data_IF_678082784364
#
_entry.id   IF_678082784364
#
_cell.length_a   1.000
_cell.length_b   1.000
_cell.length_c   1.000
_cell.angle_alpha   90.00
_cell.angle_beta   90.00
_cell.angle_gamma   90.00
#
_symmetry.space_group_name_H-M   'P 1'
#
loop_
_entity.id
_entity.type
_entity.pdbx_description
1 polymer ?
#
# COMPACT_ATOMS: atom_id res chain seq x y z
N UNK A 1 -21.67 7.53 12.50
CA UNK A 1 -21.65 9.23 12.07
C UNK A 1 -22.62 8.59 10.32
N UNK A 2 -23.67 8.64 10.24
CA UNK A 2 -24.43 8.82 9.07
C UNK A 2 -25.11 9.58 8.49
N UNK A 3 -24.37 10.77 8.87
CA UNK A 3 -25.51 12.22 8.18
C UNK A 3 -24.35 12.60 6.99
N UNK A 4 -23.40 12.02 6.51
CA UNK A 4 -23.29 11.96 5.48
C UNK A 4 -21.80 12.97 5.20
N UNK A 5 -21.44 13.24 6.90
CA UNK A 5 -20.74 14.17 6.88
C UNK A 5 -18.99 13.66 6.07
N UNK A 6 -18.53 12.16 6.41
CA UNK A 6 -17.64 11.60 6.25
C UNK A 6 -17.73 11.23 4.78
N UNK A 7 -18.27 11.81 3.97
CA UNK A 7 -18.59 11.96 2.63
C UNK A 7 -17.94 13.51 2.33
N UNK A 8 -17.73 14.35 2.77
CA UNK A 8 -17.30 15.33 2.63
C UNK A 8 -15.78 15.61 2.31
N UNK A 9 -15.60 16.29 0.99
CA UNK A 9 -14.28 16.58 0.48
C UNK A 9 -13.82 17.09 1.47
N UNK A 10 -12.70 17.39 1.63
CA UNK A 10 -11.34 18.23 2.70
C UNK A 10 -10.66 19.03 1.72
N UNK A 11 -11.57 20.49 2.07
CA UNK A 11 -10.53 21.29 1.12
C UNK A 11 -9.19 21.49 2.28
N UNK A 12 -7.95 22.18 1.48
CA UNK A 12 -7.01 22.93 1.81
C UNK A 12 -5.62 22.00 2.35
N UNK A 13 -6.16 20.33 2.01
CA UNK A 13 -4.82 19.54 1.74
C UNK A 13 -4.20 19.18 0.88
N UNK A 14 -2.77 20.16 0.22
CA UNK A 14 -2.12 20.39 -0.82
C UNK A 14 -1.33 19.01 -1.39
N UNK A 15 -1.52 18.47 -2.56
CA UNK A 15 -1.05 17.29 -2.65
C UNK A 15 -2.33 16.30 -2.63
N UNK A 16 -3.32 16.25 -2.01
CA UNK A 16 -4.39 15.02 -1.61
C UNK A 16 -6.05 15.85 -2.55
N UNK A 17 -6.03 15.60 -3.91
CA UNK A 17 -7.60 16.27 -4.98
C UNK A 17 -8.20 15.01 -4.31
N UNK A 18 -9.67 16.22 -3.81
CA UNK A 18 -10.75 15.03 -3.80
C UNK A 18 -10.80 14.44 -2.83
N UNK A 19 -10.03 14.47 -1.88
CA UNK A 19 -9.92 13.52 -0.63
C UNK A 19 -11.39 13.64 0.28
N UNK A 20 -11.65 12.63 0.87
CA UNK A 20 -12.87 12.94 1.71
C UNK A 20 -12.72 12.37 3.25
N UNK A 21 -12.89 12.88 3.78
CA UNK A 21 -12.83 12.83 5.47
C UNK A 21 -13.01 11.31 5.93
N UNK A 22 -13.53 10.21 5.24
CA UNK A 22 -13.80 9.03 5.01
C UNK A 22 -12.32 8.39 4.61
N UNK A 23 -11.59 8.60 3.87
CA UNK A 23 -10.71 8.44 3.24
C UNK A 23 -9.09 8.75 3.67
N UNK A 24 -9.33 9.77 4.71
CA UNK A 24 -8.03 10.03 5.92
C UNK A 24 -7.95 8.87 7.28
N UNK A 25 -6.91 8.98 7.61
CA UNK A 25 -6.62 8.04 8.57
C UNK A 25 -6.86 7.92 9.67
N UNK A 26 -7.69 6.25 9.78
CA UNK A 26 -8.46 6.28 10.82
C UNK A 26 -8.47 6.94 12.31
N UNK A 27 -7.54 7.19 12.53
CA UNK A 27 -6.44 7.71 13.99
C UNK A 27 -7.49 9.10 13.86
N UNK A 28 -7.87 10.10 12.96
CA UNK A 28 -8.26 11.44 13.04
C UNK A 28 -9.81 11.41 13.11
N UNK A 29 -10.30 10.48 12.99
CA UNK A 29 -11.79 10.06 13.11
C UNK A 29 -12.45 10.03 14.80
N UNK A 30 -11.79 11.12 15.87
CA UNK A 30 -12.24 10.74 16.95
C UNK A 30 -12.67 12.03 17.25
N UNK A 31 -13.67 12.03 18.27
CA UNK A 31 -14.43 13.58 19.05
C UNK A 31 -13.76 14.05 20.39
N UNK A 32 -12.96 13.06 20.86
CA UNK A 32 -12.44 13.34 22.28
C UNK A 32 -10.67 13.85 21.82
N UNK A 33 -10.86 15.36 22.31
CA UNK A 33 -9.49 16.22 22.27
C UNK A 33 -8.00 15.46 22.95
N UNK A 34 -8.54 14.78 23.91
CA UNK A 34 -7.37 13.61 24.57
C UNK A 34 -7.32 12.66 23.90
N UNK A 35 -7.66 12.28 22.84
CA UNK A 35 -7.39 10.74 21.92
C UNK A 35 -5.99 10.57 21.67
N UNK A 36 -5.03 9.61 22.59
CA UNK A 36 -4.05 9.13 22.51
C UNK A 36 -3.34 8.73 21.16
N UNK A 37 -4.46 8.09 20.32
CA UNK A 37 -3.62 7.89 18.98
C UNK A 37 -3.47 9.75 17.83
N UNK A 38 -4.22 10.32 18.53
CA UNK A 38 -4.29 11.20 17.88
C UNK A 38 -2.97 12.11 17.60
N UNK A 39 -3.10 12.01 19.17
CA UNK A 39 -1.80 13.20 20.18
C UNK A 39 -0.52 12.89 19.60
N UNK A 40 -0.57 11.86 20.05
CA UNK A 40 0.88 11.26 19.62
C UNK A 40 1.30 11.28 18.12
N UNK A 41 0.37 10.33 17.09
CA UNK A 41 0.89 10.67 15.81
C UNK A 41 0.97 11.88 15.27
N UNK A 42 0.06 13.24 16.25
CA UNK A 42 0.38 14.12 15.57
C UNK A 42 1.71 14.95 15.94
N UNK A 43 2.10 14.37 17.10
CA UNK A 43 3.89 14.91 17.98
C UNK A 43 4.79 14.35 16.89
N UNK A 44 4.20 12.95 16.72
CA UNK A 44 5.77 11.96 16.04
C UNK A 44 5.64 12.75 14.42
N UNK A 45 4.25 13.47 13.53
CA UNK A 45 4.54 13.88 12.56
C UNK A 45 5.34 15.28 12.39
N UNK A 46 5.56 16.42 13.47
CA UNK A 46 5.95 17.41 14.07
C UNK A 46 7.68 16.53 13.91
N UNK A 47 8.14 15.73 14.47
CA UNK A 47 8.93 15.64 14.89
C UNK A 47 9.88 14.60 14.06
N UNK A 48 9.15 14.15 12.87
CA UNK A 48 9.93 13.85 11.16
C UNK A 48 10.41 14.78 10.84
N UNK A 49 9.76 16.21 10.78
CA UNK A 49 10.05 17.71 10.16
C UNK A 49 11.02 17.88 10.77
N UNK A 50 11.53 17.27 12.02
CA UNK A 50 12.74 17.67 12.81
C UNK A 50 14.25 16.90 12.39
N UNK A 51 13.46 15.73 11.68
CA UNK A 51 14.36 14.79 11.70
C UNK A 51 15.47 14.98 10.67
N UNK A 52 17.18 14.47 10.50
CA UNK A 52 18.04 15.03 9.56
C UNK A 52 17.39 14.46 7.83
N UNK A 53 16.79 13.41 7.69
CA UNK A 53 17.04 13.01 6.81
C UNK A 53 14.80 11.99 6.95
N UNK A 54 14.26 12.17 5.83
CA UNK A 54 13.28 10.68 5.68
C UNK A 54 13.22 10.44 4.48
N UNK A 55 13.10 9.14 5.20
CA UNK A 55 13.76 8.10 3.97
C UNK A 55 11.76 7.89 3.43
N UNK A 56 11.25 8.01 2.17
CA UNK A 56 9.86 7.05 2.08
C UNK A 56 9.91 6.22 1.63
N UNK A 57 9.30 5.09 1.61
CA UNK A 57 9.17 3.23 0.49
C UNK A 57 8.02 3.86 -0.27
N UNK A 58 8.02 4.23 -1.41
CA UNK A 58 6.79 4.79 -2.74
C UNK A 58 8.29 4.61 -3.94
N UNK A 59 7.59 5.54 -4.98
CA UNK A 59 8.33 6.17 -6.01
C UNK A 59 8.13 7.28 -6.48
N UNK A 60 8.64 8.08 -7.46
CA UNK A 60 7.89 9.70 -7.12
C UNK A 60 6.79 9.66 -8.30
N UNK A 61 6.83 8.79 -9.35
CA UNK A 61 5.77 8.45 -10.53
C UNK A 61 3.90 8.42 -9.54
N UNK A 62 4.25 7.65 -8.75
CA UNK A 62 3.18 6.80 -7.99
C UNK A 62 2.54 8.19 -7.00
N UNK A 63 3.32 9.06 -6.33
CA UNK A 63 3.19 10.19 -5.47
C UNK A 63 3.46 11.63 -5.93
N UNK A 64 3.45 11.76 -7.48
CA UNK A 64 4.10 13.07 -7.48
C UNK A 64 3.75 14.30 -6.41
N UNK A 65 2.50 14.79 -6.75
CA UNK A 65 1.86 15.61 -6.55
C UNK A 65 1.58 15.83 -4.37
N UNK A 66 2.01 14.42 -3.71
CA UNK A 66 2.07 14.76 -2.50
C UNK A 66 3.78 14.84 -1.92
N UNK A 67 4.36 14.03 -2.88
CA UNK A 67 5.55 14.13 -2.74
C UNK A 67 6.39 15.69 -3.10
N UNK A 68 5.91 16.24 -4.01
CA UNK A 68 6.59 17.71 -4.24
C UNK A 68 5.79 19.21 -2.96
N UNK A 69 4.76 18.46 -2.66
CA UNK A 69 4.42 18.96 -1.21
C UNK A 69 4.97 18.78 0.02
N UNK A 70 5.75 17.91 -0.03
CA UNK A 70 6.77 17.46 1.10
C UNK A 70 7.86 17.87 1.04
N UNK A 71 8.46 18.00 0.16
CA UNK A 71 9.62 18.04 -0.10
C UNK A 71 10.14 19.76 0.12
N UNK A 72 8.61 20.30 -0.36
CA UNK A 72 8.44 22.17 -0.23
C UNK A 72 8.81 21.85 1.09
N UNK A 73 8.67 21.80 1.81
CA UNK A 73 8.09 21.95 3.35
C UNK A 73 9.79 20.97 4.19
N UNK A 74 10.08 19.97 3.21
CA UNK A 74 11.15 19.21 4.23
C UNK A 74 11.74 18.64 2.93
N UNK A 75 12.89 19.59 2.85
CA UNK A 75 13.69 19.23 1.59
C UNK A 75 14.75 17.64 1.29
N UNK A 76 15.05 17.49 3.10
CA UNK A 76 15.73 16.42 3.44
C UNK A 76 15.00 14.91 2.74
N UNK A 77 14.17 14.99 1.52
CA UNK A 77 13.34 13.87 1.74
C UNK A 77 13.92 12.88 1.00
N UNK A 78 13.99 11.38 0.79
CA UNK A 78 14.71 10.64 -0.11
C UNK A 78 13.68 9.23 -0.19
N UNK A 79 12.98 9.69 -1.25
CA UNK A 79 11.89 8.77 -2.41
C UNK A 79 12.70 7.04 -2.66
N UNK A 80 13.29 5.99 -1.74
CA UNK A 80 13.96 5.16 -2.45
C UNK A 80 13.06 3.42 -2.29
N UNK A 81 11.53 3.89 -2.49
CA UNK A 81 11.03 2.68 -2.65
C UNK A 81 10.66 2.64 -4.24
N UNK A 82 9.99 1.24 -4.53
CA UNK A 82 9.50 0.04 -3.64
C UNK A 82 10.95 -0.55 -3.18
N UNK A 83 11.17 -0.55 -1.59
CA UNK A 83 11.96 -1.38 -0.90
C UNK A 83 12.09 -2.56 -1.52
N UNK A 84 11.22 -3.21 -1.33
CA UNK A 84 11.12 -5.05 -2.16
C UNK A 84 11.69 -5.29 -3.28
N UNK A 85 11.64 -4.46 -4.41
CA UNK A 85 12.23 -4.12 -5.43
C UNK A 85 13.55 -3.79 -5.35
N UNK A 86 14.22 -2.62 -4.77
CA UNK A 86 15.52 -2.21 -4.60
C UNK A 86 16.22 -2.95 -4.34
N UNK A 87 16.26 -4.01 -3.07
CA UNK A 87 16.47 -5.09 -2.67
C UNK A 87 16.69 -6.27 -3.70
N UNK A 88 16.24 -6.44 -4.57
CA UNK A 88 16.41 -7.29 -5.45
C UNK A 88 17.26 -6.80 -6.32
N UNK A 89 17.13 -5.57 -7.14
CA UNK A 89 18.47 -4.94 -7.63
C UNK A 89 19.58 -5.06 -6.79
N UNK A 90 19.82 -4.66 -5.57
CA UNK A 90 21.05 -4.96 -4.69
C UNK A 90 21.53 -6.18 -4.68
N UNK A 91 20.46 -6.97 -4.51
CA UNK A 91 20.68 -8.67 -4.41
C UNK A 91 21.24 -9.27 -5.21
N UNK A 92 21.28 -9.17 -6.17
CA UNK A 92 21.57 -9.53 -7.98
C UNK A 92 23.47 -8.76 -7.92
N UNK A 93 23.66 -7.65 -6.55
CA UNK A 93 25.22 -7.22 -6.58
C UNK A 93 25.26 -7.60 -4.91
N UNK A 94 25.05 -9.16 -4.42
CA UNK A 94 25.75 -9.69 -3.08
C UNK A 94 24.56 -8.94 -2.34
N UNK A 95 23.90 -10.10 -1.32
CA UNK A 95 23.95 -10.15 0.15
C UNK A 95 22.98 -10.75 0.34
N UNK A 96 22.95 -11.77 1.36
CA UNK A 96 21.92 -13.14 1.83
C UNK A 96 20.72 -12.66 2.59
N UNK A 97 19.23 -13.06 1.94
CA UNK A 97 18.08 -12.95 2.51
C UNK A 97 17.80 -13.52 4.07
N UNK A 98 17.25 -11.87 4.69
CA UNK A 98 16.73 -12.04 6.09
C UNK A 98 15.27 -12.20 6.31
N UNK A 99 14.99 -13.18 6.44
CA UNK A 99 14.00 -13.90 6.55
C UNK A 99 13.61 -14.03 8.28
N UNK A 100 12.66 -13.23 8.67
CA UNK A 100 12.85 -13.53 10.07
C UNK A 100 11.24 -13.56 10.30
N UNK A 101 11.29 -15.55 10.56
CA UNK A 101 9.38 -15.95 10.53
C UNK A 101 8.60 -15.40 12.04
N UNK A 102 9.46 -14.86 13.17
CA UNK A 102 8.69 -14.66 14.19
C UNK A 102 8.24 -13.41 14.39
N UNK A 103 7.71 -12.72 13.27
CA UNK A 103 6.60 -11.14 13.55
C UNK A 103 5.76 -11.87 12.41
N UNK A 104 4.74 -12.58 12.82
CA UNK A 104 3.52 -13.20 12.65
C UNK A 104 2.23 -13.05 14.04
N UNK A 105 1.38 -12.41 13.48
CA UNK A 105 0.38 -12.26 14.46
C UNK A 105 -0.84 -12.90 13.80
N UNK A 106 -1.56 -13.34 14.19
CA UNK A 106 -3.04 -14.00 13.68
C UNK A 106 -2.98 -15.93 14.40
N UNK A 107 -4.25 -16.12 14.89
CA UNK A 107 -4.82 -17.61 15.26
C UNK A 107 -4.89 -17.74 13.91
N UNK A 108 -5.23 -19.14 13.70
CA UNK A 108 -5.62 -19.51 12.36
C UNK A 108 -7.51 -19.68 12.77
N UNK A 109 -7.84 -19.22 11.68
CA UNK A 109 -9.34 -19.19 11.85
C UNK A 109 -10.09 -20.35 11.94
N UNK A 110 -10.83 -20.26 12.89
CA UNK A 110 -11.68 -21.89 13.23
C UNK A 110 -12.84 -21.69 12.22
N UNK A 111 -12.94 -22.76 11.21
CA UNK A 111 -13.74 -22.89 10.17
C UNK A 111 -14.81 -24.13 10.22
N UNK A 112 -15.18 -24.47 9.48
CA UNK A 112 -16.10 -25.77 10.16
C UNK A 112 -15.51 -26.48 9.37
N UNK A 113 -15.37 -27.84 9.21
CA UNK A 113 -15.31 -29.29 8.08
C UNK A 113 -15.64 -28.90 7.15
N UNK A 114 -17.23 -29.17 7.00
CA UNK A 114 -17.67 -28.84 6.21
C UNK A 114 -17.78 -27.66 5.01
N UNK A 115 -16.89 -26.81 5.45
CA UNK A 115 -16.30 -25.36 4.13
C UNK A 115 -14.79 -25.88 3.95
N UNK A 116 -14.01 -26.95 4.55
CA UNK A 116 -12.97 -27.07 3.94
C UNK A 116 -12.95 -28.19 3.25
N UNK A 117 -13.86 -29.44 3.33
CA UNK A 117 -14.71 -30.04 2.25
C UNK A 117 -14.94 -30.01 1.41
N UNK A 118 -15.73 -28.36 1.03
CA UNK A 118 -16.38 -27.61 -0.04
C UNK A 118 -15.39 -27.31 -1.13
N UNK A 119 -14.36 -26.71 -0.58
CA UNK A 119 -13.47 -25.70 -1.01
C UNK A 119 -12.14 -26.82 -1.66
N UNK A 120 -11.77 -28.21 -1.08
CA UNK A 120 -10.57 -29.08 -1.17
C UNK A 120 -9.92 -28.84 -2.89
N UNK A 121 -11.03 -28.67 -3.72
CA UNK A 121 -10.67 -29.16 -5.18
C UNK A 121 -10.01 -27.39 -5.51
N UNK A 122 -10.29 -25.93 -4.65
CA UNK A 122 -10.29 -25.19 -5.77
C UNK A 122 -9.78 -24.53 -4.38
N UNK A 123 -9.56 -24.47 -3.50
CA UNK A 123 -9.01 -23.22 -2.24
C UNK A 123 -7.86 -24.04 -1.50
N UNK A 124 -7.09 -22.98 -1.03
CA UNK A 124 -6.06 -23.90 -0.15
C UNK A 124 -5.81 -22.80 0.82
N UNK A 125 -6.07 -23.00 2.22
CA UNK A 125 -5.93 -22.22 3.59
C UNK A 125 -4.77 -22.88 4.09
N UNK A 126 -3.96 -21.66 4.54
CA UNK A 126 -2.78 -21.46 4.95
C UNK A 126 -2.87 -20.19 6.13
N UNK A 127 -2.32 -20.60 7.22
CA UNK A 127 -1.86 -19.42 8.48
C UNK A 127 -0.53 -18.46 7.81
N UNK A 128 -0.17 -18.73 7.17
CA UNK A 128 0.88 -17.88 6.09
C UNK A 128 1.33 -18.54 4.70
N UNK A 129 1.65 -17.63 4.21
CA UNK A 129 2.21 -17.55 2.32
C UNK A 129 3.54 -16.61 2.61
N UNK A 130 4.88 -16.99 1.62
CA UNK A 130 5.72 -15.88 0.95
C UNK A 130 4.84 -15.22 0.09
N UNK A 131 3.79 -14.25 0.73
CA UNK A 131 2.90 -13.38 -0.17
C UNK A 131 3.71 -13.00 -1.71
N UNK A 132 5.36 -12.13 -1.42
CA UNK A 132 5.79 -11.73 -2.37
C UNK A 132 5.73 -12.92 -3.41
N UNK A 133 5.83 -13.94 -3.38
CA UNK A 133 6.05 -14.92 -4.22
C UNK A 133 4.94 -15.64 -4.65
N UNK A 134 3.76 -15.27 -3.91
CA UNK A 134 2.31 -15.88 -4.35
C UNK A 134 2.06 -14.52 -5.02
N UNK A 135 1.80 -13.43 -5.22
CA UNK A 135 1.59 -12.32 -5.97
C UNK A 135 2.16 -12.24 -7.36
N UNK A 136 3.36 -12.41 -7.28
CA UNK A 136 4.31 -12.60 -8.58
C UNK A 136 3.81 -13.90 -9.29
N UNK A 137 3.64 -15.18 -8.96
CA UNK A 137 2.80 -15.93 -9.47
C UNK A 137 1.68 -15.65 -10.45
N UNK A 138 2.25 -16.07 -11.91
CA UNK A 138 1.05 -15.82 -13.16
C UNK A 138 -0.34 -16.26 -13.10
N UNK A 139 -0.82 -17.61 -12.12
CA UNK A 139 -1.98 -17.73 -11.59
C UNK A 139 -2.96 -17.05 -11.00
N UNK A 140 -1.89 -15.69 -10.21
CA UNK A 140 -2.87 -14.82 -9.58
C UNK A 140 -3.80 -13.48 -10.45
N UNK A 141 -4.67 -13.61 -10.20
CA UNK A 141 -5.70 -12.69 -11.10
C UNK A 141 -5.92 -11.42 -10.19
N UNK A 142 -6.12 -11.80 -8.72
CA UNK A 142 -6.85 -10.22 -8.12
C UNK A 142 -6.17 -10.55 -6.71
N UNK A 143 -6.12 -9.56 -5.79
CA UNK A 143 -5.76 -9.93 -4.37
C UNK A 143 -6.42 -9.19 -3.25
N UNK A 144 -7.65 -9.67 -2.81
CA UNK A 144 -8.40 -9.37 -1.63
C UNK A 144 -7.12 -9.15 -0.54
N UNK A 145 -7.36 -7.66 0.04
CA UNK A 145 -6.47 -6.95 0.84
C UNK A 145 -7.45 -5.87 1.85
N UNK A 146 -6.50 -5.88 3.14
CA UNK A 146 -6.98 -4.56 3.74
C UNK A 146 -6.65 -3.47 3.68
N UNK A 147 -5.46 -3.25 2.33
CA UNK A 147 -5.00 -2.29 1.80
C UNK A 147 -3.53 -1.50 2.77
N UNK A 148 -2.92 -2.11 3.96
CA UNK A 148 -1.98 -1.94 4.34
C UNK A 148 -0.81 -1.49 3.17
N UNK A 149 0.24 -1.01 3.85
CA UNK A 149 1.49 0.10 2.95
C UNK A 149 2.00 -1.22 2.00
N UNK A 150 2.26 -2.21 2.87
CA UNK A 150 3.33 -2.70 2.47
C UNK A 150 2.65 -3.88 0.99
N UNK A 151 1.31 -4.51 1.55
CA UNK A 151 0.61 -5.02 0.64
C UNK A 151 0.94 -4.61 -0.37
N UNK A 152 0.11 -3.40 -0.59
CA UNK A 152 -0.15 -2.74 -1.74
C UNK A 152 1.05 -2.22 -2.53
N UNK A 153 2.05 -1.92 -2.00
CA UNK A 153 3.37 -1.76 -2.90
C UNK A 153 3.71 -3.39 -3.61
N UNK A 154 3.27 -4.16 -2.74
CA UNK A 154 3.73 -5.84 -3.67
C UNK A 154 2.73 -5.89 -4.78
N UNK A 155 1.85 -5.87 -4.29
CA UNK A 155 0.61 -5.96 -5.26
C UNK A 155 1.02 -4.96 -6.80
N UNK A 156 0.99 -3.68 -6.85
CA UNK A 156 1.77 -3.18 -7.79
C UNK A 156 3.20 -3.58 -8.42
N UNK A 157 4.13 -4.09 -7.40
CA UNK A 157 5.58 -4.57 -7.60
C UNK A 157 4.96 -5.97 -8.76
N UNK A 158 3.74 -6.30 -8.31
CA UNK A 158 3.75 -7.82 -8.92
C UNK A 158 2.22 -7.75 -9.98
N UNK A 159 1.87 -6.52 -10.27
CA UNK A 159 0.98 -5.40 -11.30
C UNK A 159 -0.30 -6.45 -11.18
N UNK A 160 -0.55 -6.57 -10.00
CA UNK A 160 -1.85 -7.14 -9.89
C UNK A 160 -2.81 -6.52 -8.93
N UNK A 161 -4.41 -6.04 -9.66
CA UNK A 161 -5.65 -5.82 -9.32
C UNK A 161 -5.83 -5.58 -7.73
N UNK A 162 -6.55 -5.49 -6.76
CA UNK A 162 -6.88 -5.02 -5.56
C UNK A 162 -8.17 -5.00 -5.82
N UNK A 163 -8.84 -6.35 -4.50
CA UNK A 163 -10.20 -5.93 -4.05
C UNK A 163 -10.10 -5.77 -2.42
N UNK A 164 -10.42 -4.02 -2.21
CA UNK A 164 -9.93 -3.41 -1.12
C UNK A 164 -10.70 -3.24 0.09
N UNK A 165 -10.55 -4.24 1.25
CA UNK A 165 -11.48 -3.86 2.13
C UNK A 165 -10.80 -3.13 3.83
N UNK A 166 -10.45 -2.33 3.95
CA UNK A 166 -10.04 -1.14 4.68
C UNK A 166 -10.38 -1.62 6.24
N UNK A 167 -9.97 -1.92 6.88
CA UNK A 167 -10.48 -1.42 8.57
C UNK A 167 -9.61 -0.28 9.50
N UNK A 168 -8.59 -0.18 9.61
CA UNK A 168 -7.94 0.81 10.31
C UNK A 168 -7.00 1.85 9.82
N UNK A 169 -5.76 2.57 10.41
CA UNK A 169 -4.60 3.56 10.18
C UNK A 169 -5.20 4.33 8.73
N UNK A 170 -4.12 3.88 8.14
CA UNK A 170 -3.97 4.41 6.69
C UNK A 170 -4.90 4.01 5.62
N UNK A 171 -5.22 2.96 5.63
CA UNK A 171 -6.03 1.60 4.80
C UNK A 171 -7.15 2.56 4.16
N UNK A 172 -7.75 3.41 4.52
CA UNK A 172 -8.65 3.59 3.78
C UNK A 172 -8.22 4.86 3.22
N UNK A 173 -6.89 5.66 3.29
CA UNK A 173 -6.33 6.40 2.02
C UNK A 173 -5.52 5.47 1.75
N UNK A 174 -5.30 4.93 1.85
CA UNK A 174 -4.37 3.58 0.60
C UNK A 174 -5.82 3.09 -0.69
N UNK A 175 -6.90 2.62 -0.08
CA UNK A 175 -8.34 2.13 -0.93
C UNK A 175 -8.82 2.87 -1.89
N UNK A 176 -8.24 4.73 -1.60
CA UNK A 176 -9.18 5.72 -2.11
C UNK A 176 -7.75 5.79 -2.98
N UNK A 177 -6.44 5.73 -3.02
CA UNK A 177 -5.83 5.94 -4.23
C UNK A 177 -5.61 4.55 -4.69
N UNK A 178 -6.04 3.62 -4.90
CA UNK A 178 -5.79 2.32 -5.33
C UNK A 178 -7.43 2.70 -5.87
N UNK A 179 -8.55 2.60 -5.74
CA UNK A 179 -9.52 2.69 -6.52
C UNK A 179 -9.53 3.88 -7.66
N UNK A 180 -8.93 5.19 -7.07
CA UNK A 180 -9.42 6.47 -7.90
C UNK A 180 -8.38 6.95 -8.93
N UNK A 181 -7.24 7.28 -7.86
CA UNK A 181 -5.98 7.95 -8.27
C UNK A 181 -4.98 6.91 -9.10
N UNK A 182 -4.90 5.66 -9.17
CA UNK A 182 -4.17 4.38 -9.27
C UNK A 182 -4.89 3.84 -10.41
N UNK A 183 -6.04 3.56 -10.01
CA UNK A 183 -7.13 2.73 -10.88
C UNK A 183 -6.71 1.48 -11.17
N UNK A 184 -6.29 0.83 -10.02
CA UNK A 184 -5.99 -0.78 -9.80
C UNK A 184 -6.80 -1.53 -8.76
N UNK A 185 -8.19 -0.59 -8.45
CA UNK A 185 -8.45 -1.09 -7.29
C UNK A 185 -9.93 -0.79 -7.18
N UNK A 186 -10.67 -2.23 -6.63
CA UNK A 186 -12.47 -1.72 -5.90
C UNK A 186 -12.24 -1.99 -4.52
N UNK A 187 -13.32 -1.18 -4.05
CA UNK A 187 -13.52 -0.80 -2.45
C UNK A 187 -15.06 -1.92 -2.30
N UNK A 188 -14.75 -2.78 -0.92
CA UNK A 188 -15.41 -3.38 -0.71
C UNK A 188 -16.53 -2.53 0.37
N UNK A 189 -18.05 -2.74 0.03
CA UNK A 189 -19.06 -2.33 1.41
C UNK A 189 -18.64 -2.52 2.24
N UNK A 190 -18.64 -2.14 4.03
CA UNK A 190 -18.24 -2.51 4.88
C UNK A 190 -18.91 -3.16 5.48
N UNK A 191 -20.74 -3.36 5.14
CA UNK A 191 -21.54 -4.23 5.61
C UNK A 191 -21.70 -5.81 4.34
N UNK A 192 -20.34 -5.99 3.67
CA UNK A 192 -20.22 -6.88 2.38
C UNK A 192 -20.89 -8.46 3.04
N UNK A 193 -21.75 -8.56 1.86
CA UNK A 193 -22.59 -10.10 1.87
C UNK A 193 -21.78 -10.60 1.12
N UNK A 194 -21.40 -12.34 1.19
CA UNK A 194 -20.96 -13.10 0.53
C UNK A 194 -21.60 -13.13 -1.02
N UNK A 195 -22.09 -12.87 -1.55
CA UNK A 195 -22.80 -12.48 -2.99
C UNK A 195 -22.07 -11.56 -3.48
N UNK A 196 -21.96 -10.57 -2.78
CA UNK A 196 -21.26 -8.98 -3.48
C UNK A 196 -19.57 -9.40 -3.74
N UNK A 197 -18.99 -10.12 -2.88
CA UNK A 197 -17.55 -10.37 -3.03
C UNK A 197 -17.69 -11.63 -3.81
N UNK A 198 -18.85 -12.44 -4.24
CA UNK A 198 -18.70 -13.36 -5.43
C UNK A 198 -18.94 -12.86 -6.82
N UNK A 199 -19.81 -11.55 -6.87
CA UNK A 199 -19.77 -10.44 -8.09
C UNK A 199 -18.62 -10.20 -8.30
N UNK A 200 -18.24 -9.36 -7.22
CA UNK A 200 -16.72 -8.92 -7.70
C UNK A 200 -15.73 -9.11 -7.85
N UNK A 201 -15.35 -10.91 -7.56
CA UNK A 201 -14.32 -11.50 -8.12
C UNK A 201 -14.66 -12.44 -9.31
N UNK A 202 -15.72 -12.00 -9.49
CA UNK A 202 -16.12 -12.42 -10.85
C UNK A 202 -15.87 -11.44 -11.58
N UNK A 203 -16.43 -10.33 -11.78
CA UNK A 203 -15.96 -9.27 -12.45
C UNK A 203 -14.77 -8.73 -12.45
N UNK A 204 -13.85 -8.79 -11.39
CA UNK A 204 -12.05 -8.97 -11.54
C UNK A 204 -11.51 -9.60 -12.33
N UNK A 205 -12.68 -11.46 -12.22
CA UNK A 205 -11.31 -12.00 -13.22
C UNK A 205 -11.73 -12.40 -14.35
N UNK A 206 -13.12 -12.03 -14.68
CA UNK A 206 -13.65 -12.27 -16.04
C UNK A 206 -14.45 -10.91 -16.70
N UNK A 207 -14.57 -10.07 -16.17
CA UNK A 207 -15.06 -8.78 -16.81
C UNK A 207 -14.46 -7.87 -17.55
N UNK A 208 -14.68 -6.94 -18.32
CA UNK A 208 -13.77 -5.87 -18.82
C UNK A 208 -13.35 -4.95 -17.83
N UNK A 209 -14.22 -4.51 -16.46
CA UNK A 209 -13.11 -3.86 -15.66
C UNK A 209 -11.82 -4.29 -14.91
N UNK A 210 -12.20 -5.54 -14.96
CA UNK A 210 -10.98 -6.49 -14.20
C UNK A 210 -9.83 -6.44 -15.26
N UNK A 211 -9.64 -6.82 -16.30
CA UNK A 211 -9.31 -6.31 -17.08
C UNK A 211 -8.23 -4.89 -17.41
N UNK A 212 -9.31 -3.82 -17.50
CA UNK A 212 -8.82 -2.53 -17.73
C UNK A 212 -7.96 -2.51 -15.84
N UNK A 213 -8.06 -2.63 -15.36
CA UNK A 213 -7.57 -2.21 -13.76
C UNK A 213 -6.17 -3.19 -13.77
N UNK A 214 -6.09 -4.95 -14.59
CA UNK A 214 -5.02 -5.44 -14.54
C UNK A 214 -4.03 -4.55 -15.43
N UNK A 215 -4.44 -4.13 -16.44
CA UNK A 215 -3.49 -3.17 -17.79
C UNK A 215 -2.78 -2.37 -16.57
N UNK A 216 -3.84 -1.30 -15.90
CA UNK A 216 -3.11 -0.20 -15.29
C UNK A 216 -2.17 -0.52 -13.90
N UNK A 217 -2.52 -1.84 -13.37
CA UNK A 217 -1.47 -2.43 -12.84
C UNK A 217 -0.12 -3.14 -13.29
N UNK A 218 -0.27 -3.27 -14.34
CA UNK A 218 0.58 -3.76 -15.62
C UNK A 218 1.84 -2.56 -15.67
N UNK A 219 0.83 -1.17 -16.12
CA UNK A 219 1.77 0.10 -16.50
C UNK A 219 2.07 0.28 -14.90
N UNK A 220 1.66 0.78 -13.68
CA UNK A 220 2.64 0.84 -12.80
C UNK A 220 3.67 -0.15 -12.79
N UNK A 221 3.37 -1.40 -12.67
CA UNK A 221 4.71 -2.24 -12.24
C UNK A 221 5.90 -1.64 -13.29
N UNK A 222 5.44 -1.06 -14.80
CA UNK A 222 6.45 -1.14 -15.42
C UNK A 222 7.68 0.25 -15.08
N UNK A 223 6.13 1.32 -14.69
CA UNK A 223 7.15 2.84 -13.73
C UNK A 223 7.56 2.58 -12.83
N UNK A 224 7.27 1.66 -11.90
CA UNK A 224 7.84 1.02 -10.74
C UNK A 224 9.25 0.40 -10.90
N UNK A 225 9.68 -0.59 -11.63
CA UNK A 225 10.41 -0.99 -12.33
C UNK A 225 11.64 0.18 -13.13
N UNK A 226 11.26 0.80 -13.75
CA UNK A 226 12.08 1.85 -14.00
C UNK A 226 12.51 2.96 -13.23
N UNK A 227 11.72 3.07 -12.18
CA UNK A 227 12.35 4.16 -11.00
C UNK A 227 13.48 3.40 -9.88
N UNK A 228 12.92 1.82 -10.27
CA UNK A 228 14.25 1.27 -9.23
C UNK A 228 15.43 0.72 -10.12
N UNK A 229 15.20 0.87 -11.20
CA UNK A 229 16.67 0.45 -12.06
C UNK A 229 17.76 1.26 -12.01
N UNK A 230 18.78 1.04 -12.17
CA UNK A 230 19.87 1.65 -11.91
C UNK A 230 19.88 3.28 -12.97
N UNK A 231 19.67 4.10 -12.09
CA UNK A 231 19.88 5.55 -12.90
C UNK A 231 18.32 5.45 -12.51
N UNK A 232 17.41 5.13 -12.36
CA UNK A 232 16.34 5.57 -11.69
C UNK A 232 16.12 6.57 -10.96
N UNK A 233 14.70 6.82 -10.62
CA UNK A 233 14.39 7.87 -9.78
C UNK A 233 15.30 7.67 -8.26
N UNK A 234 14.50 6.35 -8.04
CA UNK A 234 14.55 6.03 -6.38
C UNK A 234 15.56 5.49 -6.23
N UNK A 235 16.50 5.18 -7.16
CA UNK A 235 18.10 4.70 -7.28
C UNK A 235 18.82 5.80 -6.96
N UNK A 236 18.30 6.96 -7.71
CA UNK A 236 19.40 8.17 -7.30
C UNK A 236 19.06 9.08 -5.89
N UNK A 237 17.58 8.66 -5.71
CA UNK A 237 17.39 8.72 -3.79
C UNK A 237 18.19 8.42 -3.53
N UNK A 238 18.29 7.30 -3.45
CA UNK A 238 19.29 6.34 -2.33
C UNK A 238 20.91 6.40 -3.00
N UNK A 239 21.45 6.87 -3.59
CA UNK A 239 22.40 7.26 -3.59
C UNK A 239 23.06 8.24 -2.92
N UNK A 240 22.27 9.49 -3.35
CA UNK A 240 22.04 10.38 -2.47
C UNK A 240 22.08 10.52 -0.82
N UNK A 241 21.19 9.49 -1.00
CA UNK A 241 21.29 9.25 0.99
C UNK A 241 21.97 8.59 1.39
N UNK A 242 22.65 7.81 0.82
CA UNK A 242 23.99 7.57 1.06
C UNK A 242 25.26 7.84 0.96
N UNK A 243 25.41 8.89 -0.25
CA UNK A 243 26.92 9.90 0.19
C UNK A 243 26.47 11.33 1.56
N UNK A 244 25.43 11.32 1.58
CA UNK A 244 25.05 12.23 2.87
C UNK A 244 25.23 11.15 4.00
N UNK A 245 25.02 10.00 4.44
CA UNK A 245 25.51 9.35 5.39
C UNK A 245 26.81 8.94 5.64
N UNK A 246 27.64 8.89 4.51
CA UNK A 246 28.77 8.60 4.82
C UNK A 246 29.63 9.78 5.05
N UNK A 247 29.43 10.83 3.98
CA UNK A 247 30.02 12.32 4.58
C UNK A 247 29.88 12.91 6.14
N UNK A 248 28.16 12.40 7.26
CA UNK A 248 28.21 12.64 8.34
C UNK A 248 28.56 12.20 9.13
N UNK A 249 29.84 10.70 8.75
CA UNK A 249 30.53 10.23 9.77
C UNK A 249 32.13 10.69 9.82
N UNK A 250 32.52 11.84 8.81
CA UNK A 250 33.79 12.79 8.94
C UNK A 250 33.43 13.96 10.21
#
# INVERSE_FOLDING_TARGET
>A
MEDGTLDRVVDGIPGMRNIRFKDLPSFIMTTDPHDILLNYLSEEAQNCLKSSAMIINTFTELEREVLEVIEARFPNIYVTGPLSLMEKTIHENKLSQWWRPDIMMGDSAVLPDEFLEEIKDRGLLASWCPQDQVLSHPSIGVFLTHCGWNSTIESISSGVPLICWPFFAEQQTNCRYACVEWGIGVEVNKDVKCQEIKAIIKDMLEGERGKELKDKALEWKKKEAEATDIGGSSWKHFDIFLEKLLLSRE
#
